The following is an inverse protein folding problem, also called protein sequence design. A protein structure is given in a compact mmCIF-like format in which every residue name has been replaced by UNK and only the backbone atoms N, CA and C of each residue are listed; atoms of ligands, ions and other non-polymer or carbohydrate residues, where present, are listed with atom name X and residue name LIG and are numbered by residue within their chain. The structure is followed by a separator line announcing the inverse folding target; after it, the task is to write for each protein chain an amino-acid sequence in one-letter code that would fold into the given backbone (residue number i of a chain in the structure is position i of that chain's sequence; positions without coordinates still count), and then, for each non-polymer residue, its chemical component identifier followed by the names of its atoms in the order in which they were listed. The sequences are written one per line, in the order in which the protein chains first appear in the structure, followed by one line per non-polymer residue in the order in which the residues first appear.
data_IF_048889051484
#
_entry.id   IF_048889051484
#
_cell.length_a   1.000
_cell.length_b   1.000
_cell.length_c   1.000
_cell.angle_alpha   90.00
_cell.angle_beta   90.00
_cell.angle_gamma   90.00
#
_symmetry.space_group_name_H-M   'P 1'
#
loop_
_entity.id
_entity.type
_entity.pdbx_description
1 polymer ?
#
# COMPACT_ATOMS: atom_id res chain seq x y z
N UNK A 1 41.75 -9.37 27.15
CA UNK A 1 41.25 -9.89 25.65
C UNK A 1 40.07 -9.77 25.18
N UNK A 2 39.87 -8.10 25.10
CA UNK A 2 38.45 -7.68 24.93
C UNK A 2 37.74 -7.22 23.48
N UNK A 3 39.22 -7.27 22.67
CA UNK A 3 38.36 -6.56 21.42
C UNK A 3 37.74 -7.45 20.60
N UNK A 4 37.42 -8.74 20.68
CA UNK A 4 36.52 -9.64 19.81
C UNK A 4 34.72 -9.44 19.78
N UNK A 5 34.66 -8.63 20.52
CA UNK A 5 32.69 -8.87 20.81
C UNK A 5 32.18 -7.49 19.91
N UNK A 6 33.19 -7.11 18.94
CA UNK A 6 32.72 -5.67 18.07
C UNK A 6 33.06 -6.25 16.71
N UNK A 7 33.13 -7.15 16.03
CA UNK A 7 33.43 -7.74 14.80
C UNK A 7 31.89 -7.46 13.52
N UNK A 8 32.52 -6.68 12.52
CA UNK A 8 31.29 -6.76 11.59
C UNK A 8 31.51 -8.02 10.75
N UNK A 9 30.22 -8.38 10.22
CA UNK A 9 30.03 -9.55 9.53
C UNK A 9 29.18 -9.38 8.37
N UNK A 10 29.24 -9.81 7.45
CA UNK A 10 28.53 -10.21 6.35
C UNK A 10 27.13 -11.14 6.44
N UNK A 11 25.43 -11.15 6.46
CA UNK A 11 25.16 -12.07 6.89
C UNK A 11 23.71 -11.91 6.07
N UNK A 12 22.73 -13.09 6.07
CA UNK A 12 21.50 -12.92 5.64
C UNK A 12 20.63 -12.13 6.96
N UNK A 13 19.66 -11.33 6.77
CA UNK A 13 18.82 -10.75 7.79
C UNK A 13 17.50 -11.12 7.07
N UNK A 14 16.91 -11.74 7.53
CA UNK A 14 15.11 -11.88 7.00
C UNK A 14 14.21 -11.27 8.06
N UNK A 15 13.76 -10.42 7.92
CA UNK A 15 12.82 -9.15 8.46
C UNK A 15 11.17 -9.70 8.14
N UNK A 16 10.71 -9.78 9.30
CA UNK A 16 9.09 -10.43 8.98
C UNK A 16 7.84 -8.93 10.21
N UNK A 17 6.98 -8.90 9.76
CA UNK A 17 6.17 -8.07 10.74
C UNK A 17 4.75 -8.52 10.01
N UNK A 18 3.88 -8.86 11.33
CA UNK A 18 2.09 -8.74 11.34
C UNK A 18 1.83 -7.55 10.54
N UNK A 19 1.37 -7.70 10.30
CA UNK A 19 0.05 -6.87 8.88
C UNK A 19 -1.35 -6.42 9.94
N UNK A 20 -0.97 -4.97 10.30
CA UNK A 20 -1.95 -4.86 11.06
C UNK A 20 -1.96 -4.89 12.47
N UNK A 21 -1.11 -5.35 12.95
CA UNK A 21 -0.54 -6.08 14.23
C UNK A 21 -1.05 -5.12 15.80
N UNK A 22 -0.87 -4.13 15.51
CA UNK A 22 -1.36 -2.64 16.75
C UNK A 22 -2.75 -2.46 16.24
N UNK A 23 -3.59 -2.66 15.01
CA UNK A 23 -4.58 -2.29 15.00
C UNK A 23 -5.53 -3.38 15.65
N UNK A 24 -5.33 -4.58 16.08
CA UNK A 24 -6.22 -5.75 17.05
C UNK A 24 -6.39 -5.43 17.86
N UNK A 25 -7.34 -5.97 18.49
CA UNK A 25 -7.72 -6.24 20.20
C UNK A 25 -6.08 -6.91 20.76
N UNK A 26 -6.23 -6.61 22.43
CA UNK A 26 -4.92 -7.38 22.95
C UNK A 26 -5.19 -9.43 23.02
N UNK A 27 -6.66 -9.46 22.31
CA UNK A 27 -6.34 -10.83 22.56
C UNK A 27 -6.89 -11.36 21.16
N UNK A 28 -6.65 -10.90 19.85
CA UNK A 28 -6.41 -10.79 18.93
C UNK A 28 -4.43 -10.86 18.17
N UNK A 29 -3.93 -10.09 19.24
CA UNK A 29 -2.61 -9.74 19.45
C UNK A 29 -2.28 -11.34 19.67
N UNK A 30 -2.32 -11.98 20.86
CA UNK A 30 -1.78 -12.98 21.28
C UNK A 30 -1.95 -14.17 20.31
N UNK A 31 -3.27 -14.47 20.16
CA UNK A 31 -3.49 -15.33 18.79
C UNK A 31 -2.80 -15.33 17.78
N UNK A 32 -2.04 -14.03 16.84
CA UNK A 32 -1.58 -13.82 16.12
C UNK A 32 0.15 -14.08 16.48
N UNK A 33 0.41 -13.49 17.25
CA UNK A 33 1.26 -13.74 18.17
C UNK A 33 2.18 -15.12 18.26
N UNK A 34 1.16 -16.07 19.04
CA UNK A 34 1.18 -17.21 19.08
C UNK A 34 1.14 -18.40 17.47
N UNK A 35 0.29 -18.04 16.95
CA UNK A 35 0.68 -18.54 15.14
C UNK A 35 1.86 -18.08 14.50
N UNK A 36 2.43 -17.08 14.76
CA UNK A 36 3.51 -16.36 14.00
C UNK A 36 4.53 -16.99 14.71
N UNK A 37 4.71 -17.52 15.85
CA UNK A 37 5.71 -17.61 16.84
C UNK A 37 6.05 -19.51 16.30
N UNK A 38 4.40 -19.59 15.99
CA UNK A 38 5.35 -21.62 15.77
C UNK A 38 5.54 -21.61 13.77
N UNK A 39 4.51 -20.78 13.69
CA UNK A 39 5.58 -21.25 12.30
C UNK A 39 7.14 -20.74 11.73
N UNK A 40 7.07 -19.55 12.37
CA UNK A 40 8.85 -18.76 12.50
C UNK A 40 9.63 -20.14 12.85
N UNK A 41 9.09 -21.16 14.19
CA UNK A 41 10.10 -21.84 15.14
C UNK A 41 10.10 -23.29 13.77
N UNK A 42 8.99 -23.50 13.17
CA UNK A 42 8.85 -24.25 11.90
C UNK A 42 9.89 -24.00 10.81
N UNK A 43 9.84 -22.74 10.26
CA UNK A 43 10.58 -22.22 9.22
C UNK A 43 11.85 -22.34 9.50
N UNK A 44 12.75 -22.03 10.61
CA UNK A 44 14.01 -21.89 11.28
C UNK A 44 14.40 -23.11 11.66
N UNK A 45 13.59 -24.03 11.98
CA UNK A 45 14.29 -25.36 12.83
C UNK A 45 15.17 -25.83 12.42
N UNK A 46 15.65 -26.05 11.07
CA UNK A 46 16.87 -26.98 10.86
C UNK A 46 18.06 -26.35 10.74
N UNK A 47 18.27 -24.92 11.19
CA UNK A 47 19.33 -23.99 11.27
C UNK A 47 19.84 -24.10 12.88
N UNK A 48 21.24 -24.10 12.80
CA UNK A 48 21.65 -24.47 14.02
C UNK A 48 21.24 -23.02 15.05
N UNK A 49 21.28 -23.25 16.22
CA UNK A 49 21.02 -22.28 17.10
C UNK A 49 22.34 -20.99 17.38
N UNK A 50 23.55 -21.20 16.84
CA UNK A 50 24.79 -20.61 17.13
C UNK A 50 25.17 -20.04 16.00
N UNK A 51 24.25 -20.03 14.60
CA UNK A 51 24.59 -19.80 13.69
C UNK A 51 23.29 -19.27 13.23
N UNK A 52 22.25 -18.79 13.93
CA UNK A 52 21.19 -17.47 13.92
C UNK A 52 21.39 -16.73 14.90
N UNK A 53 20.75 -15.59 15.11
CA UNK A 53 20.63 -14.22 16.20
C UNK A 53 18.71 -14.48 15.68
N UNK A 54 18.37 -14.10 16.64
CA UNK A 54 16.96 -13.79 16.53
C UNK A 54 16.48 -12.65 17.24
N UNK A 55 15.35 -11.31 16.72
CA UNK A 55 15.32 -10.29 17.54
C UNK A 55 13.60 -10.51 17.50
N UNK A 56 13.20 -10.34 18.46
CA UNK A 56 11.69 -10.47 18.49
C UNK A 56 11.52 -8.71 18.18
N UNK A 57 10.37 -8.41 17.64
CA UNK A 57 10.19 -6.84 17.02
C UNK A 57 8.86 -6.46 18.39
N UNK A 58 8.18 -7.44 19.04
CA UNK A 58 6.97 -7.54 19.24
C UNK A 58 6.08 -8.19 18.35
N UNK A 59 5.45 -7.33 17.16
CA UNK A 59 4.76 -7.62 16.02
C UNK A 59 5.47 -8.14 15.35
N UNK A 60 6.52 -8.64 15.21
CA UNK A 60 6.95 -9.87 13.84
C UNK A 60 8.30 -10.40 14.90
N UNK A 61 9.41 -10.19 14.07
CA UNK A 61 10.67 -10.48 14.31
C UNK A 61 11.76 -10.79 13.19
N UNK A 62 13.23 -10.29 13.38
CA UNK A 62 14.34 -9.97 12.61
C UNK A 62 15.25 -11.60 12.85
N UNK A 63 15.45 -12.08 11.81
CA UNK A 63 16.92 -13.42 12.06
C UNK A 63 17.81 -13.06 11.03
N UNK A 64 18.99 -13.24 11.75
CA UNK A 64 20.43 -12.77 10.82
C UNK A 64 21.08 -14.11 10.84
N UNK A 65 21.17 -14.90 9.83
CA UNK A 65 21.86 -15.99 9.16
C UNK A 65 23.03 -16.29 9.41
N UNK A 66 23.71 -16.36 10.27
CA UNK A 66 25.39 -16.55 10.25
C UNK A 66 26.26 -17.26 9.80
N UNK A 67 25.27 -18.66 8.82
CA UNK A 67 26.10 -19.47 7.93
C UNK A 67 25.23 -20.11 6.84
N UNK A 68 24.82 -20.50 6.56
CA UNK A 68 24.83 -20.44 4.97
C UNK A 68 23.75 -19.39 4.29
N UNK A 69 23.71 -18.99 3.09
CA UNK A 69 23.02 -18.25 2.56
C UNK A 69 21.73 -18.39 2.11
N UNK A 70 21.53 -19.56 1.71
CA UNK A 70 20.36 -20.32 1.61
C UNK A 70 19.12 -20.74 2.94
N UNK A 71 19.77 -20.77 4.27
CA UNK A 71 19.05 -20.86 5.12
C UNK A 71 17.69 -19.49 5.04
N UNK A 72 18.37 -18.34 4.65
CA UNK A 72 17.41 -17.46 4.67
C UNK A 72 16.27 -17.29 3.93
N UNK A 73 16.34 -18.45 2.71
CA UNK A 73 15.29 -18.83 1.35
C UNK A 73 14.94 -20.20 1.85
N UNK A 74 15.20 -20.67 2.83
CA UNK A 74 14.25 -21.60 3.27
C UNK A 74 13.75 -21.77 4.02
N UNK A 75 13.98 -20.63 5.04
CA UNK A 75 12.98 -19.93 6.01
C UNK A 75 11.94 -19.40 5.25
N UNK A 76 12.03 -18.37 4.58
CA UNK A 76 11.36 -17.37 4.11
C UNK A 76 10.24 -18.75 2.98
N UNK A 77 11.06 -19.34 2.34
CA UNK A 77 9.91 -20.35 1.38
C UNK A 77 9.23 -21.14 2.82
N UNK A 78 9.69 -21.42 3.71
CA UNK A 78 8.82 -22.62 4.87
C UNK A 78 7.78 -21.75 5.48
N UNK A 79 8.13 -20.61 5.99
CA UNK A 79 6.91 -19.52 6.40
C UNK A 79 6.10 -19.06 5.36
N UNK A 80 6.21 -18.92 4.14
CA UNK A 80 5.41 -18.26 3.33
C UNK A 80 4.15 -20.06 2.86
N UNK A 81 5.17 -20.98 3.33
CA UNK A 81 4.06 -22.22 2.60
C UNK A 81 3.29 -22.24 3.96
N UNK A 82 3.87 -22.08 5.28
CA UNK A 82 2.60 -21.99 6.63
C UNK A 82 1.54 -21.45 6.29
N UNK A 83 1.75 -19.81 5.49
CA UNK A 83 0.92 -19.35 5.91
C UNK A 83 0.06 -19.73 5.21
N UNK A 84 -0.08 -20.17 3.36
CA UNK A 84 -0.57 -20.42 2.71
C UNK A 84 -1.74 -21.60 2.71
N UNK A 85 -0.76 -22.37 3.68
CA UNK A 85 -1.21 -23.98 4.20
C UNK A 85 -2.83 -23.30 5.46
N UNK A 86 -2.18 -21.93 6.19
CA UNK A 86 -3.79 -21.97 7.15
C UNK A 86 -4.56 -20.78 6.38
N UNK A 87 -4.29 -20.05 5.57
CA UNK A 87 -4.84 -19.39 4.52
C UNK A 87 -5.78 -18.44 5.15
N UNK A 88 -6.78 -17.80 5.03
CA UNK A 88 -8.29 -17.13 5.61
C UNK A 88 -8.72 -18.42 6.38
N UNK A 89 -8.78 -19.60 6.84
CA UNK A 89 -9.48 -20.42 7.65
C UNK A 89 -9.37 -19.76 9.21
N UNK A 90 -8.83 -19.08 9.38
CA UNK A 90 -8.87 -18.35 11.21
C UNK A 90 -9.20 -17.51 10.99
N UNK A 91 -9.72 -16.85 12.07
CA UNK A 91 -10.27 -15.16 11.82
C UNK A 91 -9.58 -15.22 13.25
N UNK A 92 -8.82 -13.79 13.08
CA UNK A 92 -7.80 -12.79 12.40
C UNK A 92 -7.41 -13.82 11.20
N UNK A 93 -7.20 -13.45 10.30
CA UNK A 93 -6.52 -14.24 9.19
C UNK A 93 -4.61 -13.98 9.65
N UNK A 94 -3.23 -14.68 9.80
CA UNK A 94 -2.31 -14.58 9.67
C UNK A 94 -1.75 -14.04 8.65
N UNK A 95 -1.56 -12.18 8.28
CA UNK A 95 -0.68 -11.50 7.36
C UNK A 95 0.43 -11.24 7.45
N UNK A 96 1.73 -11.74 7.03
CA UNK A 96 2.94 -11.27 6.98
C UNK A 96 3.77 -10.83 6.16
N UNK A 97 4.53 -9.56 6.03
CA UNK A 97 5.47 -9.09 5.10
C UNK A 97 6.24 -10.01 5.40
N UNK A 98 7.24 -9.64 4.21
CA UNK A 98 8.57 -10.55 4.33
C UNK A 98 9.69 -10.33 3.59
N UNK A 99 10.98 -9.83 4.06
CA UNK A 99 12.07 -8.97 3.50
C UNK A 99 13.34 -9.60 4.05
N UNK A 100 14.07 -10.28 3.13
CA UNK A 100 15.72 -10.26 2.89
C UNK A 100 16.67 -9.76 2.53
N UNK A 101 17.51 -9.32 3.16
CA UNK A 101 18.86 -8.41 2.87
C UNK A 101 20.19 -9.20 2.64
N UNK A 102 20.77 -9.54 2.01
CA UNK A 102 22.34 -9.36 2.74
C UNK A 102 23.19 -8.17 2.28
N UNK A 103 23.86 -8.17 3.80
CA UNK A 103 24.43 -7.21 3.85
C UNK A 103 25.65 -7.04 5.63
N UNK A 104 25.87 -6.09 5.62
CA UNK A 104 26.86 -6.04 7.03
C UNK A 104 26.41 -5.66 8.06
N UNK A 105 26.59 -6.33 9.35
CA UNK A 105 26.02 -6.30 10.38
C UNK A 105 27.78 -6.32 11.62
N UNK A 106 27.48 -6.14 12.85
CA UNK A 106 27.71 -5.60 13.84
C UNK A 106 27.48 -6.48 14.91
N UNK A 107 27.82 -7.86 15.47
CA UNK A 107 27.94 -8.64 16.78
C UNK A 107 28.07 -7.67 17.91
N UNK A 108 27.11 -7.70 18.55
CA UNK A 108 27.18 -6.84 19.92
C UNK A 108 26.17 -7.90 20.93
N UNK A 109 26.09 -7.23 22.09
CA UNK A 109 25.34 -8.02 23.06
C UNK A 109 24.17 -7.20 23.76
N UNK A 110 23.22 -7.94 24.32
CA UNK A 110 21.97 -6.99 24.06
C UNK A 110 22.10 -6.22 26.40
N UNK A 111 21.42 -5.80 26.65
CA UNK A 111 21.44 -5.39 28.15
C UNK A 111 21.20 -6.39 29.29
N UNK A 112 20.82 -7.72 28.39
CA UNK A 112 21.16 -8.95 29.11
C UNK A 112 22.17 -10.03 29.13
N UNK A 113 23.10 -9.55 28.10
CA UNK A 113 24.49 -10.06 27.99
C UNK A 113 24.21 -11.54 26.35
N UNK A 114 23.29 -11.02 26.19
CA UNK A 114 22.35 -11.61 24.89
C UNK A 114 23.12 -11.42 23.34
N UNK A 115 23.46 -12.44 22.30
CA UNK A 115 23.92 -12.09 20.96
C UNK A 115 22.87 -11.06 20.61
N UNK A 116 23.64 -9.75 19.69
CA UNK A 116 22.21 -9.02 19.06
C UNK A 116 23.15 -8.31 18.23
N UNK A 117 22.16 -7.99 17.30
CA UNK A 117 23.26 -7.54 16.19
C UNK A 117 22.45 -5.51 16.00
N UNK A 118 23.63 -4.89 15.40
CA UNK A 118 22.99 -3.90 14.70
C UNK A 118 23.98 -3.13 13.52
N UNK A 119 23.60 -2.62 12.68
CA UNK A 119 23.92 -2.09 11.16
C UNK A 119 23.07 -1.83 10.53
N UNK A 120 23.65 -1.34 9.66
CA UNK A 120 23.06 -1.25 7.73
C UNK A 120 22.21 -2.43 7.16
N UNK A 121 22.66 -3.69 7.45
CA UNK A 121 22.53 -4.70 7.36
C UNK A 121 20.99 -5.36 7.22
N UNK A 122 20.45 -5.02 8.30
CA UNK A 122 19.49 -5.23 9.15
C UNK A 122 18.15 -3.74 8.77
N UNK A 123 18.88 -2.72 9.38
CA UNK A 123 18.08 -1.85 8.50
C UNK A 123 17.20 -1.71 7.21
N UNK A 124 18.09 -2.62 6.36
CA UNK A 124 18.18 -2.55 4.80
C UNK A 124 16.90 -3.22 4.85
N UNK A 125 17.08 -4.92 5.83
CA UNK A 125 16.43 -5.80 5.63
C UNK A 125 15.20 -5.04 5.88
N UNK A 126 14.45 -3.95 7.26
CA UNK A 126 13.41 -3.66 7.60
C UNK A 126 12.71 -2.95 6.65
N UNK A 127 13.67 -1.84 5.43
CA UNK A 127 13.52 -1.14 4.19
C UNK A 127 12.74 -2.21 3.09
N UNK A 128 13.29 -3.53 2.90
CA UNK A 128 13.34 -4.26 1.59
C UNK A 128 11.34 -5.01 2.35
N UNK A 129 11.52 -5.46 3.81
CA UNK A 129 10.18 -6.12 4.47
C UNK A 129 9.09 -4.74 4.15
N UNK A 130 9.42 -3.69 4.17
CA UNK A 130 8.10 -2.71 4.34
C UNK A 130 7.76 -2.12 3.09
N UNK A 131 8.43 -2.98 1.75
CA UNK A 131 7.80 -2.40 0.62
C UNK A 131 6.99 -3.42 0.07
N UNK A 132 7.23 -4.93 1.12
CA UNK A 132 6.06 -5.74 0.37
C UNK A 132 4.92 -5.72 1.14
N UNK A 133 3.90 -6.53 0.00
CA UNK A 133 2.63 -7.05 0.19
C UNK A 133 2.49 -7.82 1.52
N UNK A 134 1.07 -8.27 1.99
CA UNK A 134 0.64 -9.18 2.73
C UNK A 134 0.99 -10.76 1.69
N UNK A 135 1.79 -11.39 2.58
CA UNK A 135 1.82 -13.10 1.99
C UNK A 135 3.56 -12.73 1.24
N UNK A 136 3.52 -11.28 0.73
CA UNK A 136 4.73 -11.41 0.04
C UNK A 136 6.51 -11.47 0.24
N UNK A 137 7.67 -13.00 -0.29
CA UNK A 137 8.65 -11.84 0.15
C UNK A 137 9.49 -11.41 -1.20
N UNK A 138 9.93 -10.21 -0.35
CA UNK A 138 10.94 -9.19 -1.04
C UNK A 138 12.00 -9.96 -0.93
N UNK A 139 13.32 -9.54 -1.48
CA UNK A 139 14.95 -9.69 -1.08
C UNK A 139 15.46 -8.65 -1.81
N UNK A 140 16.66 -7.93 -1.28
CA UNK A 140 17.84 -6.82 -2.18
C UNK A 140 18.18 -7.11 -3.30
N UNK A 141 18.75 -5.83 -4.14
CA UNK A 141 19.68 -6.82 -4.76
C UNK A 141 20.93 -7.76 -5.09
N UNK A 142 21.62 -7.06 -3.12
CA UNK A 142 22.63 -7.83 -2.83
C UNK A 142 21.99 -9.45 -2.53
N UNK A 143 21.52 -9.74 -2.10
CA UNK A 143 20.96 -11.01 -1.70
C UNK A 143 20.56 -11.75 -2.57
N UNK A 144 19.65 -11.42 -3.93
CA UNK A 144 19.58 -11.65 -4.81
C UNK A 144 21.21 -12.20 -5.75
N UNK A 145 22.04 -11.20 -6.07
CA UNK A 145 23.51 -11.21 -6.77
C UNK A 145 24.25 -12.13 -5.56
N UNK A 146 24.14 -12.63 -5.15
CA UNK A 146 24.47 -13.64 -4.15
C UNK A 146 23.89 -15.19 -4.17
N UNK A 147 22.98 -14.96 -4.08
CA UNK A 147 22.14 -16.40 -3.63
C UNK A 147 21.80 -16.83 -5.55
N UNK A 148 21.63 -16.23 -6.56
CA UNK A 148 21.26 -16.87 -7.87
C UNK A 148 22.39 -17.40 -8.39
N UNK A 149 23.88 -16.97 -7.35
CA UNK A 149 25.08 -18.08 -8.21
C UNK A 149 25.13 -19.57 -7.53
N UNK A 150 24.48 -19.75 -6.34
CA UNK A 150 24.77 -21.16 -5.97
C UNK A 150 23.55 -22.05 -6.73
N UNK A 151 22.75 -21.89 -7.42
CA UNK A 151 21.72 -22.80 -8.23
C UNK A 151 21.03 -21.97 -9.16
N UNK A 152 21.03 -22.72 -10.68
CA UNK A 152 19.92 -21.97 -11.27
C UNK A 152 18.97 -21.87 -11.25
N UNK A 153 18.21 -23.01 -9.79
CA UNK A 153 16.74 -23.29 -9.77
C UNK A 153 16.49 -21.89 -8.89
N UNK A 154 17.40 -21.82 -7.90
CA UNK A 154 16.93 -20.40 -6.88
C UNK A 154 17.08 -19.13 -8.17
N UNK A 155 17.85 -18.91 -9.02
CA UNK A 155 17.67 -18.02 -10.34
C UNK A 155 16.72 -17.49 -10.69
N UNK A 156 15.78 -19.20 -10.65
CA UNK A 156 14.90 -18.90 -11.75
C UNK A 156 13.66 -18.80 -10.76
N UNK A 157 13.74 -18.29 -9.27
CA UNK A 157 12.47 -18.07 -8.72
C UNK A 157 12.47 -16.87 -8.18
N UNK A 158 13.50 -15.81 -8.62
CA UNK A 158 13.39 -13.88 -8.40
C UNK A 158 12.89 -13.59 -9.41
N UNK A 159 12.18 -12.88 -9.43
CA UNK A 159 11.35 -11.60 -9.93
C UNK A 159 11.53 -10.00 -9.99
N UNK A 160 12.34 -9.02 -10.57
CA UNK A 160 12.42 -7.83 -10.59
C UNK A 160 11.00 -7.10 -10.34
N UNK A 161 10.91 -6.43 -9.31
CA UNK A 161 10.36 -5.49 -8.84
C UNK A 161 10.44 -4.21 -9.36
N UNK A 162 11.41 -3.24 -9.69
CA UNK A 162 11.88 -2.25 -9.77
C UNK A 162 12.91 -1.35 -8.45
N UNK A 163 13.15 -0.61 -8.50
CA UNK A 163 13.60 -0.05 -7.18
C UNK A 163 12.65 0.93 -6.37
N UNK A 164 13.06 1.24 -5.51
CA UNK A 164 11.99 1.32 -4.26
C UNK A 164 12.59 2.31 -3.27
N UNK A 165 11.87 3.79 -3.52
CA UNK A 165 12.59 4.70 -2.22
C UNK A 165 12.77 4.93 -0.21
N UNK A 166 12.62 4.00 0.19
CA UNK A 166 12.81 4.59 1.78
C UNK A 166 12.57 5.96 2.11
N UNK A 167 12.55 6.05 3.51
CA UNK A 167 11.62 7.12 4.44
C UNK A 167 12.96 7.92 4.16
N UNK A 168 14.22 8.02 4.04
CA UNK A 168 15.72 8.31 3.81
C UNK A 168 16.14 8.77 3.02
N UNK A 169 15.38 8.73 1.77
CA UNK A 169 15.43 8.74 0.38
C UNK A 169 16.19 8.21 -0.01
N UNK A 170 16.73 6.88 0.12
CA UNK A 170 17.65 5.56 -0.13
C UNK A 170 16.35 4.85 -1.37
N UNK A 171 17.43 4.85 -2.23
CA UNK A 171 16.91 3.65 -3.27
C UNK A 171 17.57 2.20 -3.02
N UNK A 172 16.67 1.33 -3.10
CA UNK A 172 16.71 -0.35 -3.03
C UNK A 172 16.16 -1.08 -4.29
N UNK A 173 16.65 -1.80 -4.60
CA UNK A 173 16.38 -2.48 -5.96
C UNK A 173 15.66 -3.99 -5.22
N UNK A 174 14.57 -4.12 -5.54
CA UNK A 174 14.24 -5.26 -4.86
C UNK A 174 13.39 -6.39 -5.75
N UNK A 175 13.41 -7.46 -5.85
CA UNK A 175 13.28 -8.86 -6.19
C UNK A 175 11.84 -9.57 -5.19
N UNK A 176 10.85 -10.47 -5.93
CA UNK A 176 10.21 -11.39 -5.45
C UNK A 176 10.38 -12.75 -5.69
N UNK A 177 10.08 -13.52 -4.50
CA UNK A 177 10.16 -14.59 -4.37
C UNK A 177 8.95 -15.46 -4.86
N UNK A 178 8.60 -15.70 -6.22
CA UNK A 178 7.72 -16.30 -6.61
C UNK A 178 6.72 -15.95 -7.47
N UNK A 179 5.22 -15.74 -7.94
CA UNK A 179 4.32 -15.46 -8.43
C UNK A 179 3.83 -14.46 -7.64
N UNK A 180 3.67 -13.36 -8.47
CA UNK A 180 2.31 -12.05 -7.99
C UNK A 180 1.21 -12.50 -8.15
N UNK A 181 0.52 -13.22 -7.00
CA UNK A 181 -0.79 -13.22 -6.78
C UNK A 181 -0.98 -14.40 -6.47
N UNK A 182 -0.23 -15.42 -5.68
CA UNK A 182 -0.67 -16.26 -4.91
C UNK A 182 -1.69 -16.43 -3.44
N UNK A 183 -0.90 -15.29 -3.21
CA UNK A 183 -2.04 -14.51 -1.94
C UNK A 183 -3.00 -13.60 -2.16
N UNK A 184 -2.86 -13.03 -3.53
CA UNK A 184 -3.69 -11.89 -3.79
C UNK A 184 -5.26 -12.29 -4.51
N UNK A 185 -5.43 -13.79 -5.29
CA UNK A 185 -6.57 -14.66 -5.71
C UNK A 185 -7.09 -15.09 -4.38
N UNK A 186 -6.39 -15.85 -3.34
CA UNK A 186 -6.99 -16.73 -2.26
C UNK A 186 -7.65 -16.08 -1.50
N UNK A 187 -7.23 -13.86 -1.06
CA UNK A 187 -8.13 -13.35 -0.44
C UNK A 187 -9.70 -12.80 -1.33
N UNK A 188 -9.23 -12.82 -2.62
CA UNK A 188 -10.39 -11.85 -2.90
C UNK A 188 -11.72 -13.41 -3.36
N UNK A 189 -11.00 -14.31 -3.63
CA UNK A 189 -12.14 -15.43 -3.64
C UNK A 189 -12.72 -15.65 -2.45
N UNK A 190 -11.88 -16.12 -1.22
CA UNK A 190 -12.41 -16.69 0.28
C UNK A 190 -13.39 -15.21 0.70
N UNK A 191 -13.18 -14.25 0.69
CA UNK A 191 -13.67 -13.02 1.00
C UNK A 191 -15.13 -12.57 0.50
N UNK A 192 -15.43 -12.65 -1.16
CA UNK A 192 -16.44 -13.21 -1.73
C UNK A 192 -17.37 -14.37 -1.12
N UNK A 193 -16.99 -15.28 -0.77
CA UNK A 193 -17.61 -16.29 -0.42
C UNK A 193 -18.26 -16.58 1.01
N UNK A 194 -17.55 -15.48 1.48
CA UNK A 194 -18.09 -15.52 3.68
C UNK A 194 -18.64 -14.32 3.70
N UNK A 195 -19.11 -13.49 2.50
CA UNK A 195 -19.70 -12.35 2.47
C UNK A 195 -21.29 -12.61 2.30
N UNK A 196 -21.59 -13.55 1.34
CA UNK A 196 -22.09 -14.65 0.65
C UNK A 196 -23.24 -15.13 2.01
N UNK A 197 -22.40 -15.87 3.07
CA UNK A 197 -23.65 -16.76 3.73
C UNK A 197 -24.02 -15.81 5.35
N UNK A 198 -23.55 -14.62 4.78
CA UNK A 198 -23.89 -13.49 6.38
C UNK A 198 -24.65 -12.45 6.49
N UNK A 199 -24.89 -12.04 5.30
CA UNK A 199 -25.04 -10.42 4.83
C UNK A 199 -26.79 -10.34 5.22
N UNK A 200 -27.83 -9.74 6.72
CA UNK A 200 -28.46 -9.49 7.20
C UNK A 200 -29.33 -8.36 6.43
N UNK A 201 -30.58 -8.51 5.96
CA UNK A 201 -31.55 -7.08 5.86
C UNK A 201 -30.80 -5.83 5.39
N UNK A 202 -30.46 -4.78 5.98
CA UNK A 202 -29.81 -3.62 6.27
C UNK A 202 -28.46 -3.85 5.00
N UNK A 203 -27.42 -4.39 5.27
CA UNK A 203 -26.53 -4.49 4.63
C UNK A 203 -26.55 -4.93 2.98
N UNK A 204 -27.76 -5.56 2.78
CA UNK A 204 -28.26 -6.37 1.09
C UNK A 204 -28.72 -4.89 0.77
N UNK A 205 -29.70 -4.33 1.55
CA UNK A 205 -30.09 -3.03 0.89
C UNK A 205 -28.72 -1.77 0.65
N UNK A 206 -27.91 -1.67 1.08
CA UNK A 206 -26.83 -0.75 0.90
C UNK A 206 -25.93 -1.59 -0.48
N UNK A 207 -25.86 -2.91 0.03
CA UNK A 207 -24.77 -3.65 -1.12
C UNK A 207 -25.54 -3.11 -2.60
N UNK A 208 -27.22 -3.68 -2.62
CA UNK A 208 -28.07 -3.35 -3.81
C UNK A 208 -27.72 -1.98 -4.37
N UNK A 209 -27.58 -1.19 -3.51
CA UNK A 209 -27.20 -0.10 -3.82
C UNK A 209 -26.18 0.55 -4.53
N UNK A 210 -25.14 -0.03 -3.69
CA UNK A 210 -23.59 0.18 -4.85
C UNK A 210 -23.53 -0.30 -6.26
N UNK A 211 -24.33 -1.91 -6.00
CA UNK A 211 -24.38 -2.74 -7.40
C UNK A 211 -25.47 -1.87 -8.19
N UNK A 212 -26.43 -1.55 -7.68
CA UNK A 212 -27.31 -0.82 -8.95
C UNK A 212 -26.12 0.65 -9.22
N UNK A 213 -25.81 1.28 -8.79
CA UNK A 213 -24.70 2.54 -8.85
C UNK A 213 -23.85 1.83 -10.01
N UNK A 214 -22.90 1.11 -9.57
CA UNK A 214 -21.96 0.43 -10.66
C UNK A 214 -22.71 -0.07 -12.05
N UNK A 215 -24.12 -0.08 -11.99
CA UNK A 215 -24.40 -0.81 -13.24
C UNK A 215 -25.27 0.39 -13.72
N UNK A 216 -25.74 1.37 -13.11
CA UNK A 216 -26.40 2.87 -13.66
C UNK A 216 -24.73 3.50 -14.19
N UNK A 217 -23.68 3.64 -13.63
CA UNK A 217 -21.87 3.81 -13.88
C UNK A 217 -22.06 3.20 -15.77
N UNK A 218 -22.10 2.15 -15.26
CA UNK A 218 -21.78 1.59 -16.71
C UNK A 218 -23.08 0.82 -18.24
N UNK A 219 -24.02 2.29 -17.41
CA UNK A 219 -24.90 2.56 -18.53
C UNK A 219 -24.97 3.81 -19.04
N UNK A 220 -24.35 4.66 -17.75
CA UNK A 220 -24.18 5.71 -18.11
C UNK A 220 -22.62 6.42 -19.17
N UNK A 221 -21.74 5.23 -18.87
CA UNK A 221 -20.62 5.80 -19.60
C UNK A 221 -20.48 6.07 -20.94
N UNK A 222 -21.57 5.49 -22.00
CA UNK A 222 -21.83 5.93 -23.12
C UNK A 222 -22.26 7.47 -23.82
N UNK A 223 -23.34 7.83 -22.34
CA UNK A 223 -23.85 9.46 -22.71
C UNK A 223 -22.89 10.53 -21.90
N UNK A 224 -21.73 10.04 -21.25
CA UNK A 224 -21.19 11.13 -20.59
C UNK A 224 -20.31 11.81 -21.70
N UNK A 225 -20.13 11.21 -23.01
CA UNK A 225 -19.34 12.18 -24.00
C UNK A 225 -19.88 13.01 -24.55
N UNK A 226 -21.20 12.64 -25.03
CA UNK A 226 -22.18 13.13 -25.67
C UNK A 226 -22.61 14.48 -24.99
N UNK A 227 -22.98 14.07 -23.97
CA UNK A 227 -23.28 15.36 -22.80
C UNK A 227 -22.94 16.51 -22.76
N UNK A 228 -21.38 16.01 -22.47
CA UNK A 228 -20.09 17.34 -22.48
C UNK A 228 -20.07 17.82 -24.03
N UNK A 229 -20.06 17.46 -24.90
CA UNK A 229 -20.12 18.12 -26.43
C UNK A 229 -21.54 19.06 -26.42
N UNK A 230 -22.47 18.60 -26.04
CA UNK A 230 -23.73 19.28 -26.51
C UNK A 230 -23.51 20.49 -25.35
N UNK A 231 -23.73 20.37 -23.87
CA UNK A 231 -23.03 21.23 -23.16
C UNK A 231 -21.95 22.55 -23.61
N UNK A 232 -20.41 22.03 -23.95
CA UNK A 232 -20.07 23.09 -25.15
C UNK A 232 -20.43 23.81 -25.79
N UNK A 233 -21.49 23.49 -26.81
CA UNK A 233 -22.36 23.95 -27.98
C UNK A 233 -23.01 24.95 -27.38
N UNK A 234 -23.70 25.01 -26.18
CA UNK A 234 -24.63 26.26 -25.63
C UNK A 234 -24.33 27.53 -25.44
N UNK A 235 -25.51 28.05 -25.40
CA UNK A 235 -24.88 29.92 -25.02
C UNK A 235 -24.97 29.66 -23.70
N UNK A 236 -24.07 30.48 -22.49
CA UNK A 236 -24.05 30.92 -21.14
C UNK A 236 -25.42 31.24 -20.69
N UNK A 237 -26.37 31.73 -21.25
CA UNK A 237 -28.02 31.42 -20.75
C UNK A 237 -28.53 30.84 -20.31
N UNK A 238 -28.66 29.94 -21.62
CA UNK A 238 -29.02 28.32 -21.85
C UNK A 238 -28.26 27.16 -21.12
N UNK A 239 -27.00 27.42 -20.56
CA UNK A 239 -26.49 26.89 -19.53
C UNK A 239 -27.01 26.59 -18.38
N UNK A 240 -27.16 28.21 -17.84
CA UNK A 240 -27.79 28.24 -16.39
C UNK A 240 -29.15 27.42 -16.33
N UNK A 241 -30.01 27.66 -17.63
CA UNK A 241 -31.28 27.37 -17.28
C UNK A 241 -31.42 25.74 -17.62
N UNK A 242 -30.60 25.03 -17.68
CA UNK A 242 -29.94 23.36 -18.26
C UNK A 242 -29.72 23.02 -17.00
N UNK A 243 -28.74 23.80 -15.70
CA UNK A 243 -28.56 23.46 -14.83
C UNK A 243 -29.49 24.14 -13.67
N UNK A 244 -30.50 24.92 -13.58
CA UNK A 244 -31.66 25.07 -13.05
C UNK A 244 -32.72 23.77 -13.21
N UNK A 245 -32.55 23.64 -14.08
CA UNK A 245 -33.56 22.07 -14.86
C UNK A 245 -32.94 21.27 -14.30
N UNK A 246 -32.19 20.48 -14.29
CA UNK A 246 -31.49 19.11 -13.56
C UNK A 246 -31.63 19.28 -12.02
N UNK A 247 -31.47 20.15 -11.52
CA UNK A 247 -31.42 20.48 -10.39
C UNK A 247 -32.94 20.38 -9.27
N UNK A 248 -34.28 20.86 -10.61
CA UNK A 248 -35.38 20.41 -10.23
C UNK A 248 -35.75 19.00 -9.97
N UNK A 249 -34.67 18.64 -11.20
CA UNK A 249 -35.03 17.08 -11.69
C UNK A 249 -34.77 16.61 -10.37
N UNK A 250 -33.17 16.59 -9.66
CA UNK A 250 -33.20 16.00 -8.68
C UNK A 250 -33.61 16.20 -7.29
N UNK A 251 -33.85 17.50 -7.61
CA UNK A 251 -34.69 17.54 -5.92
C UNK A 251 -36.04 17.01 -5.84
N UNK A 252 -36.67 17.15 -6.88
CA UNK A 252 -38.19 16.01 -7.59
C UNK A 252 -37.78 14.60 -7.05
N UNK A 253 -37.06 14.01 -7.94
CA UNK A 253 -36.25 12.75 -7.49
C UNK A 253 -36.60 12.41 -6.00
N UNK A 254 -35.46 12.93 -5.28
CA UNK A 254 -35.36 13.10 -3.97
C UNK A 254 -36.62 13.39 -2.97
N UNK A 255 -37.00 14.21 -3.26
CA UNK A 255 -38.73 13.92 -2.74
C UNK A 255 -39.49 12.50 -3.32
N UNK A 256 -39.30 12.36 -4.46
CA UNK A 256 -40.51 11.22 -4.56
C UNK A 256 -39.65 9.75 -3.96
N UNK A 257 -38.18 10.16 -3.29
CA UNK A 257 -37.17 8.75 -3.02
C UNK A 257 -37.84 8.93 -1.61
N UNK A 258 -38.23 9.98 -0.97
CA UNK A 258 -38.18 10.91 0.33
C UNK A 258 -39.86 9.93 0.89
N UNK A 259 -41.18 10.14 -0.59
CA UNK A 259 -42.36 10.02 -0.43
C UNK A 259 -42.35 8.04 -0.28
N UNK A 260 -41.42 7.74 -0.99
CA UNK A 260 -41.90 6.33 -1.04
C UNK A 260 -40.78 5.46 -0.16
N UNK A 261 -40.38 6.26 0.80
CA UNK A 261 -39.46 5.31 1.74
C UNK A 261 -40.41 6.09 2.85
N UNK A 262 -41.38 7.42 3.00
CA UNK A 262 -42.30 7.63 4.27
C UNK A 262 -43.36 6.71 3.98
N UNK A 263 -43.87 6.18 2.84
CA UNK A 263 -45.54 6.04 2.58
C UNK A 263 -45.89 4.86 3.28
N UNK A 264 -45.43 3.78 4.20
CA UNK A 264 -45.81 2.91 4.80
C UNK A 264 -46.47 3.53 6.05
N UNK A 265 -45.88 4.51 6.44
CA UNK A 265 -45.98 5.33 8.21
C UNK A 265 -47.56 6.01 8.39
N UNK A 266 -48.47 5.52 7.53
CA UNK A 266 -50.04 6.40 7.84
C UNK A 266 -50.89 5.04 8.19
N UNK A 267 -51.05 4.56 9.22
CA UNK A 267 -52.41 3.65 9.63
C UNK A 267 -52.03 3.72 11.29
N UNK A 268 -52.61 4.63 11.82
CA UNK A 268 -53.00 4.78 13.41
C UNK A 268 -53.19 2.93 14.06
N UNK A 269 -52.67 2.53 15.37
CA UNK A 269 -53.15 1.90 15.87
C UNK A 269 -54.47 2.42 16.69
N UNK A 270 -55.57 1.24 16.33
CA UNK A 270 -57.12 1.41 17.80
C UNK A 270 -56.62 1.32 18.88
N UNK A 271 -57.49 2.37 19.57
CA UNK A 271 -57.21 2.44 20.89
C UNK A 271 -58.53 0.91 21.59
N UNK A 272 -58.07 0.22 22.23
CA UNK A 272 -58.85 -0.50 23.42
C UNK A 272 -58.41 -0.15 24.77
N UNK A 273 -59.65 0.43 25.59
CA UNK A 273 -59.80 0.81 27.02
C UNK A 273 -60.15 -1.32 27.87
N UNK A 274 -59.97 -1.49 28.44
CA UNK A 274 -59.65 -1.22 30.19
C UNK A 274 -59.06 -2.36 31.09
N UNK A 275 -59.03 -1.99 31.94
CA UNK A 275 -59.61 -1.64 33.13
C UNK A 275 -58.78 -1.57 34.67
N UNK A 276 -58.76 -0.63 35.16
CA UNK A 276 -58.20 -1.17 37.02
C UNK A 276 -57.50 -1.78 37.50
N UNK A 277 -56.50 -1.69 38.73
CA UNK A 277 -56.56 -1.01 39.99
C UNK A 277 -55.64 -0.30 40.48
N UNK A 278 -55.93 -0.03 41.62
CA UNK A 278 -55.09 1.12 42.68
C UNK A 278 -54.98 0.70 43.97
N UNK A 279 -54.11 1.88 44.89
CA UNK A 279 -52.81 2.75 44.76
C UNK A 279 -52.34 2.01 46.12
N UNK A 280 -50.67 2.42 45.96
CA UNK A 280 -50.48 2.92 47.03
C UNK A 280 -48.94 3.98 47.68
N UNK A 281 -48.66 4.96 47.81
CA UNK A 281 -47.47 4.84 48.91
C UNK A 281 -45.90 5.18 48.22
N UNK A 282 -45.47 6.57 48.57
CA UNK A 282 -44.32 6.61 49.22
C UNK A 282 -43.70 7.58 50.01
N UNK A 283 -42.73 7.89 50.02
CA UNK A 283 -40.96 7.92 50.03
C UNK A 283 -40.49 7.88 51.28
N UNK A 284 -39.03 8.16 51.25
CA UNK A 284 -38.06 8.88 50.36
C UNK A 284 -36.62 8.21 51.13
N UNK A 285 -35.89 8.26 50.35
CA UNK A 285 -34.11 8.65 50.51
C UNK A 285 -33.39 9.36 49.59
N UNK A 286 -32.46 9.92 49.94
CA UNK A 286 -31.64 10.87 48.76
C UNK A 286 -30.28 9.98 48.29
N UNK A 287 -29.23 10.07 47.52
CA UNK A 287 -28.21 11.29 47.30
C UNK A 287 -27.65 11.42 45.82
N UNK A 288 -27.55 12.64 45.28
CA UNK A 288 -26.55 12.96 44.40
C UNK A 288 -25.67 13.91 44.34
N UNK A 289 -24.43 14.21 43.59
CA UNK A 289 -23.44 14.98 43.29
C UNK A 289 -22.68 14.84 44.26
N UNK A 290 -21.36 14.61 43.54
CA UNK A 290 -20.32 15.43 43.62
C UNK A 290 -19.20 15.83 42.05
N UNK A 291 -19.27 17.12 41.77
CA UNK A 291 -18.35 17.48 40.87
C UNK A 291 -17.23 17.77 41.21
N UNK A 292 -16.05 17.71 40.31
CA UNK A 292 -15.12 18.96 40.15
C UNK A 292 -14.17 18.85 38.79
N UNK A 293 -14.21 20.17 39.18
CA UNK A 293 -13.64 20.80 37.90
C UNK A 293 -12.02 21.26 37.92
N UNK A 294 -11.40 21.42 36.86
CA UNK A 294 -9.62 21.62 37.34
C UNK A 294 -9.28 22.71 36.43
N UNK A 295 -8.57 23.35 36.58
CA UNK A 295 -8.62 24.20 36.08
C UNK A 295 -7.05 24.40 35.05
N UNK A 296 -6.88 24.21 33.84
CA UNK A 296 -5.78 25.71 33.22
C UNK A 296 -4.93 25.42 31.92
N UNK A 297 -5.06 26.89 31.23
CA UNK A 297 -4.59 26.23 30.11
C UNK A 297 -2.81 27.00 30.14
N UNK A 298 -2.01 26.06 29.28
CA UNK A 298 -0.67 26.95 28.65
C UNK A 298 -0.45 25.80 27.33
N UNK A 299 -0.01 27.29 26.30
CA UNK A 299 0.29 26.95 24.99
C UNK A 299 1.41 28.04 24.73
N UNK A 300 2.45 27.63 24.38
CA UNK A 300 3.91 28.18 23.62
C UNK A 300 4.28 28.35 22.61
N UNK A 301 4.76 30.05 21.81
CA UNK A 301 5.33 30.58 20.87
C UNK A 301 6.32 29.46 19.52
N UNK A 302 5.62 30.13 18.74
CA UNK A 302 7.12 30.01 17.51
C UNK A 302 8.19 30.76 17.79
N UNK A 303 9.27 30.75 17.20
CA UNK A 303 9.63 31.36 15.80
C UNK A 303 10.14 30.64 14.85
N UNK A 304 10.60 30.93 13.33
CA UNK A 304 11.26 31.59 12.50
C UNK A 304 12.65 30.67 11.57
N UNK A 305 13.24 31.07 10.41
CA UNK A 305 13.85 29.99 9.54
C UNK A 305 15.23 30.29 8.52
N UNK A 306 15.32 29.17 7.67
CA UNK A 306 16.24 29.26 6.58
C UNK A 306 18.12 29.38 6.72
N UNK A 307 18.41 29.17 5.71
CA UNK A 307 19.30 28.10 4.51
C UNK A 307 20.49 28.04 4.19
N UNK A 308 21.18 27.98 3.34
CA UNK A 308 21.05 26.81 2.01
C UNK A 308 22.03 26.00 1.54
N UNK A 309 21.94 25.38 0.36
CA UNK A 309 23.18 24.95 -0.54
C UNK A 309 23.52 23.43 -0.48
N UNK A 310 24.07 22.56 -1.52
CA UNK A 310 24.95 22.92 -2.95
C UNK A 310 25.13 21.16 -3.50
N UNK A 311 25.21 21.80 -4.97
CA UNK A 311 25.37 20.99 -6.12
C UNK A 311 26.72 20.20 -5.99
N UNK A 312 27.13 18.83 -6.97
CA UNK A 312 27.87 18.67 -8.17
C UNK A 312 27.80 17.32 -8.58
N UNK A 313 28.32 17.14 -9.69
CA UNK A 313 28.25 16.08 -11.00
C UNK A 313 29.53 15.96 -11.64
N UNK A 314 29.58 14.29 -11.53
CA UNK A 314 30.45 13.93 -13.34
C UNK A 314 29.63 12.22 -13.73
N UNK A 315 29.22 12.52 -15.00
CA UNK A 315 30.16 11.87 -15.56
C UNK A 315 31.15 10.37 -15.46
N UNK A 316 31.27 8.99 -15.94
CA UNK A 316 30.55 8.67 -17.35
C UNK A 316 31.23 7.84 -18.00
N UNK A 317 31.59 5.89 -18.52
CA UNK A 317 31.84 5.41 -19.27
C UNK A 317 31.25 4.69 -19.79
N UNK A 318 31.63 4.28 -21.45
CA UNK A 318 31.21 3.53 -22.45
C UNK A 318 30.56 2.32 -22.26
N UNK A 319 29.51 2.04 -22.53
CA UNK A 319 28.48 0.51 -23.79
C UNK A 319 29.34 0.14 -24.65
N UNK A 320 28.95 -1.55 -24.64
CA UNK A 320 29.63 -2.28 -25.55
C UNK A 320 28.43 -3.54 -25.78
N UNK A 321 29.04 -3.86 -27.19
CA UNK A 321 28.71 -5.37 -28.08
C UNK A 321 27.10 -5.70 -27.92
N UNK A 322 26.55 -6.01 -26.13
CA UNK A 322 25.11 -6.79 -26.52
C UNK A 322 23.95 -5.94 -27.06
N UNK A 323 23.84 -4.63 -27.49
CA UNK A 323 22.63 -3.79 -27.50
C UNK A 323 22.47 -4.05 -29.19
N UNK A 324 22.98 -4.96 -30.22
CA UNK A 324 22.98 -4.73 -31.33
C UNK A 324 22.27 -5.73 -31.54
N UNK A 325 21.70 -6.82 -30.99
CA UNK A 325 20.76 -7.64 -31.39
C UNK A 325 19.17 -7.38 -31.39
N UNK A 326 18.53 -6.47 -30.34
CA UNK A 326 17.30 -6.16 -30.26
C UNK A 326 16.72 -5.42 -30.93
N UNK A 327 17.76 -4.36 -32.14
CA UNK A 327 17.89 -3.06 -32.67
C UNK A 327 16.44 -3.20 -34.31
N UNK A 328 16.21 -4.46 -34.98
CA UNK A 328 16.41 -4.74 -36.44
C UNK A 328 14.73 -4.63 -35.97
N UNK A 329 13.79 -5.27 -35.39
CA UNK A 329 12.51 -5.19 -35.43
C UNK A 329 11.91 -4.23 -34.65
N UNK A 330 12.00 -3.74 -34.08
CA UNK A 330 11.01 -2.12 -34.07
C UNK A 330 12.61 -0.94 -33.78
N UNK A 331 12.29 -0.20 -34.68
CA UNK A 331 13.02 1.10 -35.13
C UNK A 331 13.36 2.02 -33.42
N UNK A 332 14.39 2.53 -33.06
CA UNK A 332 15.00 2.80 -31.72
C UNK A 332 14.09 3.71 -30.95
N UNK A 333 14.08 3.76 -30.01
CA UNK A 333 13.31 4.46 -28.73
C UNK A 333 13.45 5.66 -29.41
N UNK A 334 12.25 6.81 -28.87
CA UNK A 334 12.37 8.07 -28.68
C UNK A 334 12.33 8.35 -27.52
N UNK A 335 12.90 9.35 -26.73
CA UNK A 335 13.19 9.71 -25.80
C UNK A 335 12.58 11.27 -25.07
N UNK A 336 11.48 11.11 -24.69
CA UNK A 336 10.59 12.20 -23.72
C UNK A 336 11.42 12.99 -22.93
N UNK A 337 11.93 13.78 -22.93
CA UNK A 337 13.13 14.91 -21.71
C UNK A 337 11.83 15.56 -20.93
N UNK A 338 11.65 15.05 -19.70
CA UNK A 338 10.76 15.89 -18.55
C UNK A 338 11.01 16.69 -18.10
N UNK A 339 10.42 18.46 -17.50
CA UNK A 339 10.89 19.30 -16.70
C UNK A 339 9.54 19.61 -16.18
N UNK A 340 9.10 19.24 -14.74
CA UNK A 340 7.86 19.15 -14.43
C UNK A 340 7.90 20.21 -12.96
N UNK A 341 7.74 21.14 -12.50
CA UNK A 341 7.32 22.34 -11.43
C UNK A 341 6.53 22.84 -10.35
N UNK A 342 6.60 22.54 -9.70
CA UNK A 342 6.83 21.46 -8.70
C UNK A 342 7.48 19.94 -8.69
N UNK A 343 6.38 19.61 -8.57
CA UNK A 343 6.33 18.36 -9.17
C UNK A 343 5.51 17.48 -9.77
N UNK A 344 5.82 16.25 -10.42
CA UNK A 344 4.02 15.59 -11.05
C UNK A 344 3.84 14.32 -10.95
N UNK A 345 2.84 13.55 -10.81
CA UNK A 345 3.13 11.95 -11.53
C UNK A 345 2.62 12.09 -13.12
N UNK A 346 3.44 11.56 -13.52
CA UNK A 346 4.30 10.99 -15.26
C UNK A 346 2.86 9.64 -15.78
N UNK A 347 2.07 10.08 -16.63
CA UNK A 347 1.56 9.02 -17.15
C UNK A 347 1.35 8.90 -18.53
N UNK A 348 1.79 7.76 -18.99
CA UNK A 348 2.04 7.50 -20.40
C UNK A 348 1.02 6.53 -21.15
N UNK A 349 -0.07 7.03 -22.12
CA UNK A 349 -1.12 6.14 -22.45
C UNK A 349 -2.09 5.76 -21.06
N UNK A 350 -1.95 6.32 -19.83
CA UNK A 350 -2.97 5.76 -19.04
C UNK A 350 -1.98 4.77 -17.80
N UNK A 351 -0.94 4.48 -18.08
CA UNK A 351 0.02 3.99 -17.50
C UNK A 351 0.99 4.95 -16.71
N UNK A 352 0.88 5.24 -15.05
CA UNK A 352 2.32 5.54 -14.33
C UNK A 352 3.49 5.04 -14.54
N UNK A 353 4.09 5.77 -14.94
CA UNK A 353 5.71 5.90 -15.24
C UNK A 353 6.92 6.31 -14.26
N UNK A 354 6.07 7.36 -13.44
CA UNK A 354 6.82 7.54 -11.90
C UNK A 354 6.46 8.90 -11.65
N UNK A 355 7.41 9.87 -10.93
CA UNK A 355 7.33 11.25 -10.87
C UNK A 355 8.19 12.13 -11.56
N UNK A 356 8.26 13.01 -12.06
CA UNK A 356 8.80 14.39 -12.36
C UNK A 356 9.26 15.63 -11.37
N UNK A 357 10.28 15.91 -11.06
CA UNK A 357 11.73 16.04 -11.24
C UNK A 357 12.06 14.34 -11.62
N UNK A 358 12.62 13.63 -10.39
CA UNK A 358 13.33 12.56 -10.07
C UNK A 358 13.42 11.33 -12.09
N UNK A 359 11.73 11.29 -12.28
CA UNK A 359 12.01 10.97 -13.73
C UNK A 359 12.00 12.71 -14.58
N UNK A 360 13.22 12.40 -15.31
CA UNK A 360 13.99 13.82 -15.93
C UNK A 360 14.09 13.78 -17.67
N UNK A 361 13.76 11.77 -17.75
CA UNK A 361 13.15 10.99 -19.24
C UNK A 361 12.68 10.08 -19.17
N UNK A 362 11.92 10.02 -20.37
CA UNK A 362 11.19 8.45 -20.70
C UNK A 362 11.33 8.19 -21.91
N UNK A 363 11.63 7.12 -22.37
CA UNK A 363 11.79 5.97 -23.36
C UNK A 363 10.43 5.84 -24.00
N UNK A 364 10.17 6.22 -25.05
CA UNK A 364 8.44 6.04 -25.37
C UNK A 364 8.78 5.05 -26.92
N UNK A 365 8.20 4.54 -27.61
CA UNK A 365 8.03 3.66 -28.88
C UNK A 365 7.52 5.10 -30.15
N UNK A 366 7.77 4.58 -31.27
CA UNK A 366 6.99 5.48 -32.49
C UNK A 366 5.94 5.02 -32.16
N UNK A 367 4.91 6.04 -32.02
CA UNK A 367 4.09 6.29 -32.10
C UNK A 367 3.04 7.73 -31.77
N UNK A 368 2.01 7.63 -31.68
CA UNK A 368 0.87 8.25 -31.01
C UNK A 368 0.51 8.01 -29.55
N UNK A 369 1.14 9.32 -28.70
CA UNK A 369 1.13 9.04 -27.09
C UNK A 369 0.59 9.88 -26.54
N UNK A 370 -0.06 9.80 -25.08
CA UNK A 370 -1.08 10.72 -23.99
C UNK A 370 0.05 10.67 -23.18
N UNK A 371 0.53 12.07 -22.79
CA UNK A 371 1.27 11.80 -21.72
C UNK A 371 0.86 13.07 -21.09
N UNK A 372 0.07 12.42 -19.68
CA UNK A 372 -0.97 13.29 -18.51
C UNK A 372 0.33 13.40 -17.12
N UNK A 373 0.33 14.87 -16.68
CA UNK A 373 0.86 15.40 -15.42
C UNK A 373 0.20 15.75 -14.71
N UNK A 374 0.23 14.44 -13.08
CA UNK A 374 -0.84 15.25 -12.36
C UNK A 374 -0.27 15.55 -10.99
N UNK A 375 -1.04 16.59 -10.05
CA UNK A 375 -0.39 16.84 -8.50
C UNK A 375 -1.26 16.42 -8.00
N UNK A 376 -1.09 16.70 -6.76
CA UNK A 376 -2.11 16.16 -5.57
C UNK A 376 -3.07 17.66 -5.50
N UNK A 377 -2.56 18.90 -5.88
CA UNK A 377 -2.87 20.32 -5.45
C UNK A 377 -3.31 20.92 -6.49
N UNK A 378 -2.44 20.69 -7.81
CA UNK A 378 -2.77 21.40 -9.03
C UNK A 378 -4.00 20.61 -10.08
N UNK A 379 -4.57 21.03 -11.17
CA UNK A 379 -5.16 20.89 -12.39
C UNK A 379 -4.27 19.68 -13.18
N UNK A 380 -4.83 18.28 -13.49
CA UNK A 380 -3.96 17.74 -14.43
C UNK A 380 -3.55 17.83 -15.33
N UNK A 381 -2.30 18.04 -16.10
CA UNK A 381 -2.50 18.61 -17.54
C UNK A 381 -2.37 17.27 -18.38
N UNK A 382 -2.61 17.16 -19.49
CA UNK A 382 -2.60 16.07 -20.26
C UNK A 382 -2.47 17.30 -21.71
N UNK A 383 -1.30 16.40 -22.56
CA UNK A 383 -0.97 16.38 -24.20
C UNK A 383 -0.53 15.29 -24.93
N UNK A 384 -0.92 15.02 -25.94
CA UNK A 384 -0.92 14.31 -26.92
C UNK A 384 0.61 14.56 -28.13
N UNK A 385 1.46 13.58 -27.73
CA UNK A 385 2.56 13.69 -28.63
C UNK A 385 2.38 12.74 -29.77
N UNK A 386 3.06 13.09 -30.89
CA UNK A 386 3.19 11.93 -32.17
C UNK A 386 4.75 12.04 -32.30
N UNK A 387 5.79 10.81 -31.56
CA UNK A 387 7.12 10.49 -31.59
C UNK A 387 7.16 9.49 -32.98
N UNK A 388 8.06 9.83 -33.18
CA UNK A 388 9.27 9.02 -34.51
C UNK A 388 10.04 8.39 -33.80
N UNK A 389 10.58 7.29 -34.31
CA UNK A 389 11.65 6.48 -34.40
C UNK A 389 12.94 7.05 -34.13
N UNK A 390 13.71 7.45 -32.68
CA UNK A 390 14.82 7.86 -32.51
C UNK A 390 14.82 9.51 -32.06
N UNK A 391 13.55 10.29 -31.91
CA UNK A 391 13.41 11.23 -31.54
C UNK A 391 13.49 12.11 -30.76
N UNK A 392 14.04 13.01 -30.41
CA UNK A 392 13.95 13.63 -29.12
C UNK A 392 13.05 14.47 -28.81
N UNK A 393 11.74 14.53 -27.89
CA UNK A 393 10.80 15.58 -27.59
C UNK A 393 10.74 16.01 -26.09
N UNK A 394 10.57 17.53 -25.89
CA UNK A 394 11.20 18.03 -24.93
C UNK A 394 9.63 18.72 -24.38
N UNK A 395 9.70 17.80 -22.76
CA UNK A 395 7.71 18.45 -22.55
C UNK A 395 8.27 19.25 -20.94
N UNK A 396 8.49 20.85 -21.06
CA UNK A 396 8.79 21.47 -19.76
C UNK A 396 6.98 22.22 -19.38
N UNK A 397 6.52 21.76 -17.56
CA UNK A 397 5.90 21.60 -17.61
C UNK A 397 5.70 22.54 -15.96
N UNK A 398 4.66 23.96 -15.80
CA UNK A 398 5.18 24.48 -14.32
C UNK A 398 3.32 24.42 -14.03
N UNK A 399 3.06 23.94 -13.31
CA UNK A 399 1.75 24.19 -12.32
C UNK A 399 1.73 25.82 -11.85
N UNK A 400 0.71 26.30 -12.60
CA UNK A 400 0.68 27.81 -11.70
C UNK A 400 0.13 27.73 -10.31
N UNK A 401 0.73 28.52 -9.35
CA UNK A 401 0.14 28.94 -7.90
C UNK A 401 -1.43 29.59 -8.25
#
# INVERSE_FOLDING_TARGET
MEEQNNKTIICSVFFLDIVEYSKKSVSWQISLKERFNAFLSIAIRDVPVNDRIILDTGDGAAISFLGDLSDALHAALSMRSSLLNEGVRMEPPLLVRMGVNLGPVRLVKDINGQPNIVGDGINVAQRVMGFADPGQILVSRSYYDAVSRLSQEYAGMFHYQGSRTDKHVREHEVYAIGYPGDFTSTQQSLSRQNRQENASGLELVMFKLEDYWDKLVAVAEPWERRALEFYRRISDRQRVALLAGMAVVAVSLLALMVSLVTGDATKPPQASQASSDSPAKAPPAKVVAKQAANERQAAPSAPEPAPPRVEKKVQGVKESARVRTLIETTGAPAVVSLSVQPWGEIYLDGRLQGVSPPLMELQVLAGKHEIKIKNTTFQPFTEVIRVKSGEKIKIKYKFAE
#
